data_IF_478237475645
#
_entry.id   IF_478237475645
#
_cell.length_a   1.000
_cell.length_b   1.000
_cell.length_c   1.000
_cell.angle_alpha   90.00
_cell.angle_beta   90.00
_cell.angle_gamma   90.00
#
_symmetry.space_group_name_H-M   'P 1'
#
loop_
_entity.id
_entity.type
_entity.pdbx_description
1 polymer ?
#
# COMPACT_ATOMS: atom_id res chain seq x y z
N UNK A 1 -16.07 -5.02 -30.90
CA UNK A 1 -15.78 -4.06 -30.14
C UNK A 1 -14.93 -4.27 -29.36
N UNK A 2 -13.74 -3.51 -28.89
CA UNK A 2 -12.21 -3.83 -28.04
C UNK A 2 -13.27 -3.96 -26.34
N UNK A 3 -13.11 -4.96 -25.37
CA UNK A 3 -13.72 -5.33 -24.11
C UNK A 3 -12.77 -4.28 -23.28
N UNK A 4 -14.10 -3.05 -22.54
CA UNK A 4 -13.78 -1.85 -21.63
C UNK A 4 -13.11 -2.52 -20.86
N UNK A 5 -12.21 -2.35 -19.96
CA UNK A 5 -11.58 -2.15 -19.09
C UNK A 5 -12.63 -1.79 -17.69
N UNK A 6 -12.74 -2.49 -16.49
CA UNK A 6 -13.83 -1.57 -15.43
C UNK A 6 -13.11 -1.21 -14.88
N UNK A 7 -13.24 0.18 -13.89
CA UNK A 7 -12.30 1.01 -13.02
C UNK A 7 -13.62 0.82 -11.60
N UNK A 8 -12.51 0.32 -10.95
CA UNK A 8 -13.12 1.07 -9.48
C UNK A 8 -11.93 1.73 -8.50
N UNK A 9 -12.82 2.68 -7.40
CA UNK A 9 -11.83 3.33 -6.59
C UNK A 9 -12.08 2.70 -5.12
N UNK A 10 -11.68 3.23 -4.22
CA UNK A 10 -10.91 3.03 -3.14
C UNK A 10 -9.97 3.91 -2.25
N UNK A 11 -11.01 4.42 -1.47
CA UNK A 11 -10.20 5.99 -0.60
C UNK A 11 -9.57 6.05 0.40
N UNK A 12 -8.68 5.64 0.80
CA UNK A 12 -7.75 5.22 2.19
C UNK A 12 -7.59 6.89 2.96
N UNK A 13 -7.35 6.83 3.98
CA UNK A 13 -6.67 7.38 4.87
C UNK A 13 -5.77 6.50 5.81
N UNK A 14 -4.33 7.73 6.19
CA UNK A 14 -3.36 7.60 7.00
C UNK A 14 -3.42 7.44 7.97
N UNK A 15 -3.66 6.88 9.12
CA UNK A 15 -4.38 7.36 10.26
C UNK A 15 -2.91 7.41 11.38
N UNK A 16 -1.86 6.95 10.67
CA UNK A 16 -0.22 7.12 11.66
C UNK A 16 0.40 7.82 10.70
N UNK A 17 1.18 8.38 11.29
CA UNK A 17 2.69 8.92 10.47
C UNK A 17 3.58 8.17 9.54
N UNK A 18 3.87 8.25 8.45
CA UNK A 18 3.84 7.34 7.11
C UNK A 18 5.13 7.75 6.60
N UNK A 19 5.88 7.06 6.59
CA UNK A 19 7.43 6.84 6.02
C UNK A 19 7.22 6.24 4.23
N UNK A 20 6.94 6.82 3.49
CA UNK A 20 6.92 6.81 2.28
C UNK A 20 7.52 7.73 1.19
N UNK A 21 8.83 7.26 0.78
CA UNK A 21 9.84 8.00 -0.02
C UNK A 21 10.46 7.55 -1.00
N UNK A 22 10.47 8.41 -2.20
CA UNK A 22 10.97 8.22 -3.45
C UNK A 22 11.99 8.16 -3.88
N UNK A 23 12.68 9.18 -4.66
CA UNK A 23 13.99 9.01 -5.37
C UNK A 23 14.79 10.16 -4.32
N UNK A 24 14.21 11.26 -3.90
CA UNK A 24 14.16 11.78 -2.53
C UNK A 24 13.83 11.11 -1.42
N UNK A 25 14.57 10.92 -0.79
CA UNK A 25 14.37 10.18 0.69
C UNK A 25 13.67 11.52 1.54
N UNK A 26 13.85 12.72 1.86
CA UNK A 26 13.48 13.46 2.37
C UNK A 26 12.10 14.32 1.95
N UNK A 27 11.43 13.99 0.82
CA UNK A 27 10.17 14.24 0.73
C UNK A 27 9.31 13.07 0.25
N UNK A 28 8.11 13.24 1.64
CA UNK A 28 7.12 12.02 1.35
C UNK A 28 6.42 11.68 0.33
N UNK A 29 6.62 11.00 -0.68
CA UNK A 29 6.00 10.81 -1.66
C UNK A 29 5.56 9.21 -1.65
N UNK A 30 4.10 8.85 -1.85
CA UNK A 30 3.24 7.95 -2.33
C UNK A 30 3.45 7.32 -3.72
N UNK A 31 3.61 5.79 -3.36
CA UNK A 31 3.73 5.33 -5.59
C UNK A 31 2.84 4.62 -5.53
N UNK A 32 2.52 4.53 -6.52
CA UNK A 32 1.55 3.43 -7.26
C UNK A 32 2.41 1.92 -7.23
N UNK A 33 3.58 2.03 -7.53
CA UNK A 33 4.45 0.96 -7.33
C UNK A 33 3.91 0.54 -5.67
N UNK A 34 4.59 1.05 -4.46
CA UNK A 34 4.54 0.79 -3.67
C UNK A 34 3.06 -0.28 -2.99
N UNK A 35 2.28 1.13 -3.47
CA UNK A 35 0.11 0.56 -3.12
C UNK A 35 0.72 -0.90 -4.14
N UNK A 36 0.64 -0.93 -5.37
CA UNK A 36 0.67 -2.36 -5.46
C UNK A 36 1.61 -3.28 -5.15
N UNK A 37 2.57 -3.40 -4.88
CA UNK A 37 3.40 -4.47 -3.66
C UNK A 37 2.48 -4.88 -2.30
N UNK A 38 1.75 -4.00 -1.76
CA UNK A 38 1.02 -4.25 -0.72
C UNK A 38 -0.03 -5.04 -1.18
N UNK A 39 -0.77 -4.37 -1.93
CA UNK A 39 -2.05 -5.04 -2.30
C UNK A 39 -1.79 -6.40 -3.17
N UNK A 40 -0.61 -6.79 -3.31
CA UNK A 40 0.09 -8.49 -3.52
C UNK A 40 -0.13 -8.96 -2.37
N UNK A 41 0.76 -8.58 -1.89
CA UNK A 41 1.38 -8.73 -0.55
C UNK A 41 -0.30 -9.15 0.37
N UNK A 42 -0.89 -8.74 0.83
CA UNK A 42 -2.29 -8.75 0.94
C UNK A 42 -3.59 -9.80 0.42
N UNK A 43 -3.15 -9.88 -1.31
CA UNK A 43 -3.86 -11.32 -1.91
C UNK A 43 -3.41 -12.32 -1.94
N UNK A 44 -1.84 -12.48 -1.80
CA UNK A 44 -1.24 -13.50 -1.32
C UNK A 44 -1.71 -14.21 0.06
N UNK A 45 -1.37 -13.43 0.93
CA UNK A 45 -2.00 -14.87 2.37
C UNK A 45 -3.26 -14.19 2.74
N UNK A 46 -4.29 -14.01 1.39
CA UNK A 46 -5.82 -14.36 1.44
C UNK A 46 -5.87 -15.89 0.14
N UNK A 47 -4.71 -15.88 -0.50
CA UNK A 47 -4.93 -16.65 -1.41
C UNK A 47 -4.49 -18.21 -0.85
N UNK A 48 -4.02 -18.10 0.34
CA UNK A 48 -3.71 -19.51 0.98
C UNK A 48 -4.85 -20.07 1.29
N UNK A 49 -6.08 -19.99 1.69
CA UNK A 49 -7.11 -19.93 1.87
C UNK A 49 -8.03 -20.06 0.64
N UNK A 50 -7.90 -19.77 -0.14
CA UNK A 50 -8.48 -19.80 -1.26
C UNK A 50 -8.10 -21.01 -2.38
N UNK A 51 -6.66 -21.48 -2.03
CA UNK A 51 -6.25 -22.35 -2.60
C UNK A 51 -5.70 -23.86 -2.09
N UNK A 52 -6.06 -23.86 -0.60
CA UNK A 52 -5.61 -25.05 -0.19
C UNK A 52 -4.34 -24.89 0.59
N UNK A 53 -3.64 -23.75 0.45
CA UNK A 53 -2.13 -24.05 0.44
C UNK A 53 -1.57 -24.21 -0.57
N UNK A 54 -2.26 -24.87 -1.99
CA UNK A 54 -1.03 -25.30 -3.00
C UNK A 54 -0.15 -23.82 -3.36
N UNK A 55 1.15 -23.74 -3.18
CA UNK A 55 1.89 -22.80 -3.69
C UNK A 55 2.30 -22.61 -4.79
N UNK A 56 2.47 -23.92 -5.96
CA UNK A 56 1.92 -23.87 -7.35
C UNK A 56 1.36 -22.74 -7.80
N UNK A 57 -0.94 -23.07 -7.28
CA UNK A 57 -1.53 -22.37 -8.02
C UNK A 57 -1.42 -20.93 -8.02
N UNK A 58 -1.18 -20.67 -6.26
CA UNK A 58 -1.34 -19.22 -5.59
C UNK A 58 -0.05 -18.63 -6.88
N UNK A 59 1.33 -19.13 -6.94
CA UNK A 59 2.22 -18.07 -7.91
C UNK A 59 1.58 -17.92 -9.42
N UNK A 60 0.95 -19.08 -9.78
CA UNK A 60 0.18 -19.41 -10.97
C UNK A 60 -0.91 -17.87 -11.37
N UNK A 61 -1.75 -18.07 -10.05
CA UNK A 61 -2.82 -17.25 -10.11
C UNK A 61 -2.21 -15.96 -9.97
N UNK A 62 -0.98 -15.85 -8.91
CA UNK A 62 -0.76 -14.59 -8.94
C UNK A 62 -0.37 -13.78 -10.06
N UNK A 63 0.79 -14.76 -10.94
CA UNK A 63 1.39 -14.10 -12.11
C UNK A 63 0.59 -13.58 -13.23
N UNK A 64 -0.88 -14.23 -13.23
CA UNK A 64 -1.74 -14.09 -14.07
C UNK A 64 -2.50 -12.86 -13.89
N UNK A 65 -2.90 -12.34 -12.26
CA UNK A 65 -3.79 -11.19 -11.77
C UNK A 65 -2.97 -10.00 -11.86
N UNK A 66 -1.80 -10.57 -11.42
CA UNK A 66 -0.29 -9.31 -11.44
C UNK A 66 0.55 -8.77 -12.14
N UNK A 67 0.72 -9.73 -13.63
CA UNK A 67 1.59 -10.22 -14.26
C UNK A 67 2.74 -10.52 -13.66
N UNK A 68 3.73 -10.85 -14.71
CA UNK A 68 5.13 -11.70 -14.14
C UNK A 68 5.78 -12.13 -15.50
N UNK A 69 6.87 -12.52 -15.34
CA UNK A 69 7.94 -13.29 -16.45
C UNK A 69 6.82 -13.74 -18.11
N UNK A 70 6.25 -14.44 -17.30
CA UNK A 70 5.40 -15.80 -18.15
C UNK A 70 4.18 -15.38 -18.76
N UNK A 71 3.53 -14.21 -17.87
CA UNK A 71 2.30 -13.88 -18.44
C UNK A 71 1.83 -12.55 -19.04
N UNK A 72 3.19 -11.70 -19.15
CA UNK A 72 3.73 -10.62 -19.69
C UNK A 72 2.47 -9.21 -18.88
N UNK A 73 2.10 -9.04 -19.35
CA UNK A 73 1.53 -7.23 -18.95
C UNK A 73 0.61 -7.92 -17.55
N UNK A 74 0.43 -7.22 -16.56
CA UNK A 74 -0.70 -7.29 -15.20
C UNK A 74 -1.91 -6.85 -15.98
N UNK A 75 -3.44 -7.60 -15.78
CA UNK A 75 -4.26 -7.72 -15.18
C UNK A 75 -5.18 -6.36 -14.83
N UNK A 76 -3.76 -6.06 -13.64
CA UNK A 76 -4.68 -4.82 -13.03
C UNK A 76 -3.57 -3.75 -12.69
N UNK A 77 -3.96 -2.67 -12.82
CA UNK A 77 -3.38 -1.44 -13.23
C UNK A 77 -4.00 -0.60 -11.70
N UNK A 78 -2.95 -0.29 -11.40
CA UNK A 78 -3.04 0.73 -10.28
C UNK A 78 -2.67 2.01 -10.74
N UNK A 79 -3.56 2.99 -10.11
CA UNK A 79 -3.14 4.51 -10.02
C UNK A 79 -3.67 5.25 -8.32
N UNK A 80 -2.21 6.38 -8.10
CA UNK A 80 -2.89 7.02 -6.83
C UNK A 80 -3.21 7.98 -7.43
N UNK A 81 -4.51 8.75 -6.33
CA UNK A 81 -4.94 10.45 -6.51
C UNK A 81 -4.61 10.71 -5.17
N UNK A 82 -4.10 11.55 -5.18
CA UNK A 82 -4.16 12.11 -3.55
C UNK A 82 -5.43 12.81 -3.68
N UNK A 83 -5.48 13.16 -2.57
CA UNK A 83 -6.89 13.74 -1.82
C UNK A 83 -6.85 14.75 -0.72
N UNK A 84 -6.52 15.91 -1.04
CA UNK A 84 -6.15 16.67 0.30
C UNK A 84 -4.85 17.31 0.03
N UNK A 85 -4.53 17.77 1.10
CA UNK A 85 -2.96 18.54 1.46
C UNK A 85 -2.05 17.83 0.89
N UNK A 86 -0.88 18.09 0.19
CA UNK A 86 0.27 17.61 0.35
C UNK A 86 1.13 17.03 1.74
N UNK A 87 1.44 16.03 1.68
CA UNK A 87 1.97 15.03 2.98
C UNK A 87 3.00 15.65 3.15
N UNK A 88 2.99 16.41 4.77
CA UNK A 88 4.05 17.19 5.45
C UNK A 88 4.15 16.39 6.79
N UNK A 89 5.61 17.12 7.25
CA UNK A 89 5.41 16.48 9.06
C UNK A 89 6.55 16.84 9.60
N UNK A 90 7.30 16.80 10.54
CA UNK A 90 7.92 17.78 11.49
C UNK A 90 9.33 16.91 11.02
N UNK A 91 10.60 17.77 11.05
CA UNK A 91 11.63 17.12 10.93
C UNK A 91 12.56 16.79 11.97
N UNK A 92 11.86 16.92 13.12
CA UNK A 92 12.15 16.18 14.81
C UNK A 92 10.79 15.76 15.37
N UNK A 93 11.47 14.96 15.94
CA UNK A 93 10.28 14.54 17.05
C UNK A 93 10.98 14.72 18.47
N UNK A 94 9.48 15.24 19.38
CA UNK A 94 10.28 15.62 20.62
C UNK A 94 10.81 14.06 21.27
N UNK A 95 12.17 14.78 22.70
CA UNK A 95 12.32 13.55 23.06
C UNK A 95 11.47 12.88 23.90
N UNK A 96 10.44 13.72 24.55
CA UNK A 96 9.44 13.28 25.42
C UNK A 96 8.65 12.25 24.51
N UNK A 97 8.58 11.88 23.34
CA UNK A 97 8.20 10.92 22.26
C UNK A 97 8.98 9.56 22.52
N UNK A 98 9.89 9.22 23.27
CA UNK A 98 10.99 8.33 23.12
C UNK A 98 10.11 7.21 22.51
N UNK A 99 9.06 6.61 23.10
CA UNK A 99 8.22 5.44 22.13
C UNK A 99 7.99 5.43 20.88
N UNK A 100 8.02 6.55 20.09
CA UNK A 100 7.73 6.74 18.51
C UNK A 100 9.21 6.40 18.07
N UNK A 101 9.76 7.54 18.45
CA UNK A 101 11.81 7.07 18.39
C UNK A 101 11.95 5.94 18.51
N UNK A 102 12.00 4.98 19.25
CA UNK A 102 12.35 3.96 19.57
C UNK A 102 11.73 3.09 18.16
N UNK A 103 10.17 2.98 18.11
CA UNK A 103 9.69 1.95 17.13
C UNK A 103 9.81 2.40 15.92
N UNK A 104 10.20 3.73 15.09
CA UNK A 104 10.92 4.08 14.26
C UNK A 104 12.19 3.63 13.90
N UNK A 105 12.60 3.40 14.89
CA UNK A 105 14.17 2.86 14.99
C UNK A 105 15.70 3.60 14.37
N UNK A 106 16.31 2.78 14.20
CA UNK A 106 17.65 3.66 13.74
C UNK A 106 17.58 3.44 12.08
N UNK A 107 17.99 4.46 11.71
CA UNK A 107 17.72 4.88 9.88
C UNK A 107 16.50 5.11 9.37
N UNK A 108 15.37 5.67 10.27
CA UNK A 108 14.27 7.15 10.09
C UNK A 108 14.61 7.95 11.42
N UNK A 109 14.92 7.52 12.36
CA UNK A 109 15.15 9.23 13.42
C UNK A 109 16.98 8.63 13.79
N UNK A 110 17.66 9.57 14.29
CA UNK A 110 18.90 8.98 15.18
C UNK A 110 18.86 9.47 16.02
N UNK A 111 19.85 9.26 16.83
CA UNK A 111 20.03 9.41 18.46
C UNK A 111 19.62 10.78 18.79
N UNK A 112 19.63 11.73 18.39
CA UNK A 112 19.39 12.98 19.22
C UNK A 112 18.26 13.32 18.28
N UNK A 113 16.53 12.28 17.71
CA UNK A 113 15.47 12.28 17.74
C UNK A 113 15.37 12.96 16.49
N UNK A 114 15.97 13.49 15.46
CA UNK A 114 16.15 13.81 14.55
C UNK A 114 15.96 12.99 13.32
N UNK A 115 15.07 13.67 12.05
CA UNK A 115 14.25 12.76 11.33
C UNK A 115 15.22 12.52 10.17
N UNK A 116 15.57 11.37 9.60
CA UNK A 116 16.80 11.07 8.51
C UNK A 116 15.96 11.20 7.33
N UNK A 117 14.58 11.17 7.13
CA UNK A 117 13.31 11.00 6.04
C UNK A 117 12.14 11.79 6.17
N UNK A 118 11.67 11.89 4.96
CA UNK A 118 10.45 12.56 5.32
C UNK A 118 9.22 11.74 5.76
N UNK A 119 8.53 12.30 7.24
CA UNK A 119 7.20 11.98 7.27
C UNK A 119 6.45 12.68 6.77
N UNK A 120 4.86 11.49 6.34
CA UNK A 120 4.15 12.15 6.27
C UNK A 120 2.72 12.61 7.72
N UNK A 121 2.81 13.49 7.96
CA UNK A 121 1.84 12.94 9.21
C UNK A 121 0.49 13.28 9.19
N UNK A 122 0.25 12.01 10.29
CA UNK A 122 -1.65 11.73 10.25
C UNK A 122 -2.38 12.55 10.66
N UNK A 123 -3.43 13.31 9.63
CA UNK A 123 -4.74 13.22 10.38
C UNK A 123 -5.64 13.94 8.76
N UNK A 124 -5.07 14.05 7.86
CA UNK A 124 -5.71 14.88 6.66
C UNK A 124 -5.42 14.16 5.29
N UNK A 125 -4.00 12.94 5.49
CA UNK A 125 -3.30 12.68 4.12
C UNK A 125 -4.62 11.42 3.91
N UNK A 126 -5.55 11.73 2.98
CA UNK A 126 -6.07 10.74 1.88
C UNK A 126 -5.81 10.64 0.30
N UNK A 127 -5.68 9.40 0.01
CA UNK A 127 -5.51 8.99 -1.46
C UNK A 127 -6.61 8.23 -1.57
N UNK A 128 -7.19 8.32 -3.09
CA UNK A 128 -8.00 7.53 -3.73
C UNK A 128 -6.72 6.33 -4.74
N UNK A 129 -7.12 5.46 -4.45
CA UNK A 129 -6.77 3.89 -5.44
C UNK A 129 -7.65 3.95 -6.40
N UNK A 130 -7.23 4.12 -7.81
CA UNK A 130 -8.05 3.52 -8.96
C UNK A 130 -7.77 2.62 -9.39
N UNK A 131 -8.34 1.23 -9.17
CA UNK A 131 -7.92 -0.28 -9.86
C UNK A 131 -8.55 -0.28 -11.39
N UNK A 132 -7.64 0.11 -12.34
CA UNK A 132 -8.53 -0.79 -13.07
C UNK A 132 -8.05 -2.50 -13.72
N UNK A 133 -9.42 -2.97 -14.04
CA UNK A 133 -9.04 -4.94 -14.39
C UNK A 133 -9.35 -4.59 -15.68
N UNK A 134 -8.62 -5.92 -15.96
CA UNK A 134 -8.80 -6.37 -17.51
C UNK A 134 -10.15 -7.08 -17.50
N UNK A 135 -10.84 -6.46 -18.76
CA UNK A 135 -11.75 -7.79 -18.96
C UNK A 135 -11.85 -9.63 -18.63
N UNK A 136 -10.45 -10.04 -19.01
CA UNK A 136 -10.12 -11.27 -18.93
C UNK A 136 -10.28 -11.80 -17.59
N UNK A 137 -10.46 -11.02 -16.30
CA UNK A 137 -10.12 -11.33 -14.91
C UNK A 137 -12.04 -12.18 -15.16
N UNK A 138 -12.40 -13.29 -14.70
CA UNK A 138 -13.11 -13.47 -13.79
C UNK A 138 -13.66 -13.18 -12.47
N UNK A 139 -15.04 -12.94 -12.24
CA UNK A 139 -15.80 -12.92 -11.06
C UNK A 139 -15.18 -13.27 -9.69
N UNK A 140 -14.27 -14.83 -9.75
CA UNK A 140 -13.61 -15.00 -8.92
C UNK A 140 -12.50 -14.00 -8.26
N UNK A 141 -11.91 -13.95 -9.70
CA UNK A 141 -10.11 -13.04 -9.91
C UNK A 141 -10.61 -11.81 -9.05
N UNK A 142 -11.62 -10.56 -9.42
CA UNK A 142 -12.17 -9.46 -9.12
C UNK A 142 -12.66 -9.82 -7.32
N UNK A 143 -13.52 -10.90 -6.96
CA UNK A 143 -13.40 -10.43 -5.43
C UNK A 143 -12.30 -10.69 -5.23
N UNK A 144 -11.30 -11.84 -5.56
CA UNK A 144 -10.18 -11.84 -4.67
C UNK A 144 -9.44 -10.56 -4.89
N UNK A 145 -9.55 -9.58 -5.54
CA UNK A 145 -8.41 -8.17 -5.49
C UNK A 145 -9.48 -7.38 -5.10
N UNK A 146 -10.87 -7.17 -4.61
CA UNK A 146 -11.80 -6.59 -3.46
C UNK A 146 -11.71 -7.07 -2.46
N UNK A 147 -11.24 -8.21 -1.90
CA UNK A 147 -10.77 -8.66 -0.15
C UNK A 147 -9.55 -8.46 -0.08
N UNK A 148 -8.64 -8.29 -0.92
CA UNK A 148 -7.08 -7.62 -0.82
C UNK A 148 -7.41 -6.47 -0.22
N UNK A 149 -7.75 -5.33 -1.13
CA UNK A 149 -8.42 -3.95 -1.04
C UNK A 149 -8.80 -3.83 0.21
N UNK A 150 -9.58 -4.63 0.90
CA UNK A 150 -10.58 -4.57 1.98
C UNK A 150 -9.22 -4.88 3.09
N UNK A 151 -8.85 -6.10 3.13
CA UNK A 151 -7.68 -6.31 3.85
C UNK A 151 -6.69 -5.27 4.06
N UNK A 152 -5.96 -4.75 2.60
CA UNK A 152 -5.35 -3.50 2.88
C UNK A 152 -5.55 -2.55 3.90
N UNK A 153 -7.03 -2.06 4.08
CA UNK A 153 -7.89 -1.19 4.72
C UNK A 153 -7.86 -1.61 6.27
N UNK A 154 -7.97 -2.93 6.33
CA UNK A 154 -8.13 -3.32 7.83
C UNK A 154 -7.11 -3.82 8.60
N UNK A 155 -6.37 -4.16 7.86
CA UNK A 155 -4.73 -4.75 8.82
C UNK A 155 -3.36 -4.37 8.09
N UNK A 156 -3.76 -3.43 6.65
CA UNK A 156 -2.48 -2.83 6.12
C UNK A 156 -1.64 -2.01 6.99
N UNK A 157 -0.54 -1.03 6.35
CA UNK A 157 0.13 -0.46 6.26
C UNK A 157 1.25 0.09 5.57
N UNK A 158 1.09 0.99 4.83
CA UNK A 158 2.32 1.87 3.89
C UNK A 158 3.88 1.75 4.29
N UNK A 159 4.23 2.25 4.14
CA UNK A 159 6.12 2.94 3.99
C UNK A 159 6.42 1.90 5.11
N UNK A 160 7.90 2.63 5.21
CA UNK A 160 8.72 1.87 6.23
C UNK A 160 8.09 1.79 7.75
N UNK A 161 8.55 0.45 8.61
CA UNK A 161 8.01 0.06 9.89
C UNK A 161 6.64 -0.24 10.02
N UNK A 162 5.63 -0.55 8.77
CA UNK A 162 4.57 -0.84 9.25
C UNK A 162 4.01 -2.26 9.99
N UNK A 163 4.76 -2.98 9.98
CA UNK A 163 4.83 -3.57 11.05
C UNK A 163 4.90 -3.20 12.56
N UNK A 164 5.06 -1.88 12.59
CA UNK A 164 5.53 -1.43 13.88
C UNK A 164 4.58 0.19 14.31
N UNK A 165 3.52 -0.18 13.32
CA UNK A 165 1.56 1.08 13.59
C UNK A 165 2.44 2.39 13.19
N UNK A 166 3.45 2.33 12.22
CA UNK A 166 3.65 3.31 11.29
C UNK A 166 2.92 3.33 10.05
N UNK A 167 2.29 4.24 8.86
CA UNK A 167 1.63 4.12 8.12
C UNK A 167 0.44 3.59 8.29
N UNK A 168 -0.66 3.13 9.37
CA UNK A 168 -1.12 2.07 8.95
C UNK A 168 -2.30 2.96 8.35
N UNK A 169 -3.47 2.07 7.73
CA UNK A 169 -4.38 2.88 6.51
C UNK A 169 -5.85 2.70 7.01
N UNK A 170 -6.55 3.21 6.78
CA UNK A 170 -7.99 3.01 6.69
C UNK A 170 -8.89 3.45 6.00
N UNK A 171 -9.57 1.88 4.90
CA UNK A 171 -10.68 2.11 3.94
C UNK A 171 -12.01 2.97 4.97
N UNK A 172 -12.43 3.81 3.54
CA UNK A 172 -13.19 5.05 3.99
C UNK A 172 -14.42 4.46 2.71
N UNK A 173 -14.10 4.39 1.81
CA UNK A 173 -15.40 3.93 0.34
C UNK A 173 -14.61 3.49 -0.47
#
# INVERSE_FOLDING_TARGET
>A
MMPKWSEWRATYRVVTPMFCAGADPQKPELRAASFKGVLRFWWRALAWGWYNGDLTKICEAEEYIFGGVSQGQSKVRVQLRPCGPQPTGPQSWDPAQAGLIYLAGMGLVNSRGQLQRGVASSNDLRFSVIVHLSPDLSDQHRQQIRDALNAVGLFGGLGARSRRGFGSLTLLK
#
